data_IF_518118098526
#
_entry.id   IF_518118098526
#
_cell.length_a   1.000
_cell.length_b   1.000
_cell.length_c   1.000
_cell.angle_alpha   90.00
_cell.angle_beta   90.00
_cell.angle_gamma   90.00
#
_symmetry.space_group_name_H-M   'P 1'
#
loop_
_entity.id
_entity.type
_entity.pdbx_description
1 polymer ?
#
# COMPACT_ATOMS: atom_id res chain seq x y z
N UNK A 1 4.10 -7.65 26.89
CA UNK A 1 2.74 -7.38 26.42
C UNK A 1 2.32 -7.09 25.22
N UNK A 2 1.01 -7.59 24.73
CA UNK A 2 0.75 -7.96 23.13
C UNK A 2 0.40 -6.38 22.64
N UNK A 3 1.20 -5.90 21.65
CA UNK A 3 -0.10 -4.83 21.10
C UNK A 3 -1.65 -5.20 20.17
N UNK A 4 -1.82 -4.02 20.00
CA UNK A 4 -3.20 -4.29 19.19
C UNK A 4 -3.26 -3.06 18.61
N UNK A 5 -4.18 -3.09 17.38
CA UNK A 5 -4.51 -1.90 16.46
C UNK A 5 -5.28 -0.61 17.38
N UNK A 6 -5.61 -0.30 18.64
CA UNK A 6 -5.98 0.41 19.87
C UNK A 6 -4.46 0.92 20.71
N UNK A 7 -3.62 0.43 20.34
CA UNK A 7 -2.10 1.07 20.64
C UNK A 7 -2.35 2.35 20.71
N UNK A 8 -2.35 3.68 21.55
CA UNK A 8 -1.56 4.76 21.09
C UNK A 8 -0.18 4.66 21.17
N UNK A 9 0.22 4.42 19.59
CA UNK A 9 1.67 4.54 19.37
C UNK A 9 2.34 5.42 19.92
N UNK A 10 1.85 6.49 19.86
CA UNK A 10 2.20 8.04 19.51
C UNK A 10 2.98 8.15 21.58
N UNK A 11 2.51 7.30 22.50
CA UNK A 11 2.72 7.27 23.93
C UNK A 11 4.40 6.10 24.10
N UNK A 12 3.95 5.15 23.21
CA UNK A 12 5.58 3.92 22.69
C UNK A 12 6.99 4.96 22.75
N UNK A 13 8.11 4.22 23.74
CA UNK A 13 9.45 5.08 23.03
C UNK A 13 10.41 3.91 23.65
N UNK A 14 11.36 4.50 22.82
CA UNK A 14 12.84 3.29 22.28
C UNK A 14 12.11 1.55 22.26
N UNK A 15 12.80 0.93 23.24
CA UNK A 15 12.41 -0.79 22.98
C UNK A 15 11.23 -1.01 22.84
N UNK A 16 10.05 0.25 23.03
CA UNK A 16 8.86 0.05 22.86
C UNK A 16 7.82 0.15 21.22
N UNK A 17 8.18 0.89 20.59
CA UNK A 17 8.40 1.37 19.39
C UNK A 17 8.92 0.45 18.18
N UNK A 18 9.89 -0.68 18.63
CA UNK A 18 10.84 -1.05 17.94
C UNK A 18 9.99 -2.62 18.11
N UNK A 19 9.64 -3.06 18.86
CA UNK A 19 8.37 -4.53 19.67
C UNK A 19 7.21 -4.12 19.01
N UNK A 20 6.54 -3.10 18.46
CA UNK A 20 5.37 -2.64 18.16
C UNK A 20 5.45 -2.95 16.54
N UNK A 21 6.30 -2.06 15.90
CA UNK A 21 6.91 -2.29 14.49
C UNK A 21 7.12 -3.93 14.31
N UNK A 22 7.99 -4.64 15.09
CA UNK A 22 8.15 -5.90 14.68
C UNK A 22 6.63 -6.74 14.78
N UNK A 23 5.90 -6.54 15.48
CA UNK A 23 5.07 -6.81 15.83
C UNK A 23 3.69 -7.06 15.28
N UNK A 24 3.73 -5.33 14.15
CA UNK A 24 2.48 -5.12 13.28
C UNK A 24 2.11 -6.38 12.70
N UNK A 25 2.85 -7.19 11.71
CA UNK A 25 2.29 -8.38 11.42
C UNK A 25 0.92 -9.21 12.09
N UNK A 26 1.73 -9.63 13.16
CA UNK A 26 1.13 -10.67 13.99
C UNK A 26 -0.33 -9.84 14.94
N UNK A 27 0.29 -8.28 14.58
CA UNK A 27 -1.37 -7.35 15.27
C UNK A 27 -2.51 -7.89 14.29
N UNK A 28 -2.29 -7.09 13.05
CA UNK A 28 -2.98 -6.88 11.47
C UNK A 28 -3.49 -8.36 11.70
N UNK A 29 -2.80 -9.22 11.87
CA UNK A 29 -3.83 -10.85 11.29
C UNK A 29 -4.59 -10.66 12.81
N UNK A 30 -3.57 -10.88 13.86
CA UNK A 30 -5.11 -11.10 14.72
C UNK A 30 -6.21 -10.17 14.92
N UNK A 31 -6.32 -8.85 14.40
CA UNK A 31 -7.19 -8.00 14.18
C UNK A 31 -8.07 -8.48 13.25
N UNK A 32 -7.92 -8.86 12.26
CA UNK A 32 -8.63 -9.33 10.78
C UNK A 32 -8.85 -10.70 11.22
N UNK A 33 -8.76 -11.38 11.76
CA UNK A 33 -8.81 -12.48 12.02
C UNK A 33 -10.21 -12.91 11.87
N UNK A 34 -10.48 -13.89 11.02
CA UNK A 34 -12.17 -14.42 10.93
C UNK A 34 -12.68 -12.98 9.82
N UNK A 35 -12.20 -12.48 8.90
CA UNK A 35 -12.61 -11.42 8.59
C UNK A 35 -12.61 -11.54 6.84
N UNK A 36 -13.69 -11.11 5.85
CA UNK A 36 -13.09 -11.63 4.36
C UNK A 36 -12.56 -10.63 4.12
N UNK A 37 -12.31 -10.66 2.45
CA UNK A 37 -11.32 -10.04 2.06
C UNK A 37 -12.17 -8.25 1.38
N UNK A 38 -13.60 -8.61 1.68
CA UNK A 38 -13.91 -6.86 1.47
C UNK A 38 -13.57 -6.30 2.86
N UNK A 39 -13.31 -6.46 4.25
CA UNK A 39 -13.42 -5.76 5.04
C UNK A 39 -11.57 -5.61 4.99
N UNK A 40 -10.94 -6.34 4.65
CA UNK A 40 -9.43 -6.29 4.43
C UNK A 40 -8.99 -5.35 3.34
N UNK A 41 -9.74 -5.53 2.36
CA UNK A 41 -9.55 -4.91 0.73
C UNK A 41 -10.11 -3.53 1.42
N UNK A 42 -11.10 -2.71 2.06
CA UNK A 42 -11.29 -1.52 2.36
C UNK A 42 -10.27 -1.04 3.45
N UNK A 43 -9.94 -1.46 4.49
CA UNK A 43 -8.95 -1.61 5.12
C UNK A 43 -7.42 -0.74 4.52
N UNK A 44 -7.05 -1.62 3.48
CA UNK A 44 -5.82 -1.42 2.34
C UNK A 44 -6.85 0.35 1.46
N UNK A 45 -7.69 0.17 0.86
CA UNK A 45 -7.95 1.62 0.19
C UNK A 45 -8.09 2.61 0.79
N UNK A 46 -8.82 2.21 2.55
CA UNK A 46 -8.34 3.30 3.39
C UNK A 46 -6.99 4.09 3.98
N UNK A 47 -6.14 3.09 3.31
CA UNK A 47 -4.66 4.23 3.51
C UNK A 47 -3.93 4.52 2.21
N UNK A 48 -4.55 3.59 0.84
CA UNK A 48 -4.14 3.61 -0.47
C UNK A 48 -4.60 5.26 -0.71
N UNK A 49 -5.84 5.71 -0.25
CA UNK A 49 -6.26 6.90 -0.87
C UNK A 49 -5.68 7.97 -0.14
N UNK A 50 -5.16 8.24 1.14
CA UNK A 50 -4.50 9.03 1.81
C UNK A 50 -2.93 9.50 1.16
N UNK A 51 -2.64 8.16 0.59
CA UNK A 51 -1.02 7.98 -0.36
C UNK A 51 -1.61 8.63 -1.93
N UNK A 52 -2.56 8.23 -2.46
CA UNK A 52 -2.66 8.45 -3.83
C UNK A 52 -2.74 10.35 -3.69
N UNK A 53 -3.74 10.34 -2.90
CA UNK A 53 -3.69 12.06 -2.43
C UNK A 53 -2.67 12.57 -2.39
N UNK A 54 -1.32 12.30 -1.88
CA UNK A 54 -0.12 12.76 -1.56
C UNK A 54 0.37 12.35 -2.17
N UNK A 55 0.58 11.47 -3.12
CA UNK A 55 1.31 11.37 -4.69
C UNK A 55 0.64 12.13 -5.44
N UNK A 56 -0.36 12.46 -5.79
CA UNK A 56 -1.11 13.61 -6.83
C UNK A 56 -0.43 14.83 -6.52
N UNK A 57 -0.74 15.07 -5.17
CA UNK A 57 -0.20 16.72 -4.78
C UNK A 57 1.45 16.78 -4.85
N UNK A 58 2.25 16.09 -4.22
CA UNK A 58 3.95 15.93 -5.02
C UNK A 58 3.96 15.81 -7.00
N UNK A 59 2.99 15.39 -7.02
CA UNK A 59 3.57 14.95 -8.77
C UNK A 59 3.06 16.40 -9.43
N UNK A 60 1.66 17.15 -8.69
CA UNK A 60 1.95 18.13 -8.80
C UNK A 60 2.29 19.88 -9.07
N UNK A 61 3.20 19.56 -7.99
CA UNK A 61 4.44 20.41 -8.03
C UNK A 61 5.53 20.55 -8.62
N UNK A 62 5.41 19.18 -9.74
CA UNK A 62 6.26 19.32 -10.64
C UNK A 62 5.35 19.38 -12.33
N UNK A 63 4.57 19.58 -12.15
CA UNK A 63 3.15 19.74 -13.31
C UNK A 63 2.72 18.35 -13.84
N UNK A 64 3.18 17.58 -12.92
CA UNK A 64 3.01 15.89 -13.40
C UNK A 64 1.68 15.80 -13.00
N UNK A 65 1.31 14.39 -13.33
CA UNK A 65 -0.47 13.45 -12.78
C UNK A 65 -0.25 12.27 -12.41
N UNK A 66 -0.69 12.02 -11.79
CA UNK A 66 -0.91 10.18 -11.36
C UNK A 66 -1.26 9.43 -12.84
N UNK A 67 -0.78 8.66 -13.37
CA UNK A 67 -1.32 7.51 -14.59
C UNK A 67 -2.53 7.38 -14.41
N UNK A 68 -2.57 6.95 -15.69
CA UNK A 68 -4.43 6.25 -15.93
C UNK A 68 -4.76 4.62 -15.29
N UNK A 69 -3.36 4.13 -15.58
CA UNK A 69 -3.13 3.06 -14.74
C UNK A 69 -3.60 3.27 -13.60
N UNK A 70 -3.04 3.93 -12.40
CA UNK A 70 -3.08 3.90 -11.42
C UNK A 70 -4.59 3.95 -10.84
N UNK A 71 -5.28 5.61 -11.33
CA UNK A 71 -6.42 5.93 -11.48
C UNK A 71 -7.26 4.49 -11.58
N UNK A 72 -7.36 3.59 -12.84
CA UNK A 72 -8.09 3.08 -13.32
C UNK A 72 -8.24 1.32 -12.13
N UNK A 73 -7.11 1.56 -11.76
CA UNK A 73 -6.97 0.38 -11.16
C UNK A 73 -7.58 0.72 -9.23
N UNK A 74 -7.58 1.80 -8.83
CA UNK A 74 -7.99 2.58 -7.62
C UNK A 74 -10.18 2.64 -7.85
N UNK A 75 -10.03 2.82 -9.18
CA UNK A 75 -11.73 2.84 -9.44
C UNK A 75 -12.23 1.44 -9.76
N UNK A 76 -11.10 0.29 -9.95
CA UNK A 76 -11.55 -0.88 -10.14
C UNK A 76 -11.77 -1.41 -8.81
N UNK A 77 -10.64 -1.55 -7.94
CA UNK A 77 -11.11 -1.70 -6.32
C UNK A 77 -12.08 -1.24 -5.22
N UNK A 78 -12.46 0.11 -5.74
CA UNK A 78 -13.52 0.80 -4.62
C UNK A 78 -14.93 0.25 -5.68
N UNK A 79 -14.93 0.03 -7.51
CA UNK A 79 -15.95 -0.47 -7.43
C UNK A 79 -16.07 -1.74 -7.67
N UNK A 80 -15.47 -2.67 -7.04
CA UNK A 80 -15.96 -4.09 -6.38
C UNK A 80 -16.20 -3.94 -5.00
N UNK A 81 -15.82 -2.93 -4.02
CA UNK A 81 -16.62 -2.92 -3.10
C UNK A 81 -17.58 -2.33 -2.83
N UNK A 82 -17.96 -1.12 -3.75
CA UNK A 82 -19.25 -0.61 -3.99
C UNK A 82 -20.34 -1.76 -4.91
N UNK A 83 -20.11 -2.51 -5.57
CA UNK A 83 -20.77 -3.87 -6.18
C UNK A 83 -21.46 -3.13 -7.59
N UNK A 84 -20.20 -2.14 -8.10
CA UNK A 84 -20.33 -1.66 -9.38
C UNK A 84 -19.29 -2.47 -10.50
N UNK A 85 -18.48 -2.86 -10.40
CA UNK A 85 -17.00 -3.79 -10.89
C UNK A 85 -17.10 -5.57 -10.34
N UNK A 86 -17.42 -6.25 -10.87
CA UNK A 86 -17.03 -7.50 -11.15
C UNK A 86 -15.86 -8.58 -11.57
N UNK A 87 -16.02 -9.30 -11.64
CA UNK A 87 -14.80 -10.09 -11.80
C UNK A 87 -14.20 -10.21 -13.20
N UNK A 88 -14.83 -9.86 -13.86
CA UNK A 88 -15.04 -9.69 -15.66
C UNK A 88 -14.79 -8.12 -15.88
N UNK A 89 -15.08 -7.10 -14.95
CA UNK A 89 -14.49 -6.12 -15.41
C UNK A 89 -13.11 -5.90 -15.04
N UNK A 90 -12.46 -6.61 -14.26
CA UNK A 90 -11.17 -6.35 -13.64
C UNK A 90 -10.23 -7.58 -14.24
N UNK A 91 -10.71 -8.74 -14.54
CA UNK A 91 -9.46 -9.88 -14.56
C UNK A 91 -8.38 -9.57 -15.40
N UNK A 92 -8.78 -9.10 -16.68
CA UNK A 92 -7.26 -9.30 -17.99
C UNK A 92 -6.64 -8.07 -17.73
N UNK A 93 -7.30 -6.90 -16.68
CA UNK A 93 -6.59 -5.50 -16.04
C UNK A 93 -5.51 -6.19 -15.06
N UNK A 94 -5.85 -7.32 -14.30
CA UNK A 94 -5.54 -7.51 -12.79
C UNK A 94 -4.06 -8.20 -13.49
N UNK A 95 -3.96 -9.55 -14.58
CA UNK A 95 -3.37 -10.27 -14.73
C UNK A 95 -2.14 -9.42 -15.80
N UNK A 96 -2.84 -8.66 -16.51
CA UNK A 96 -1.65 -7.36 -16.78
C UNK A 96 -0.85 -6.75 -16.10
N UNK A 97 -1.21 -5.99 -15.13
CA UNK A 97 -0.70 -5.56 -14.10
C UNK A 97 0.25 -6.32 -13.48
N UNK A 98 -0.24 -7.38 -13.03
CA UNK A 98 0.64 -8.08 -11.93
C UNK A 98 1.94 -8.65 -13.14
N UNK A 99 1.76 -9.04 -13.94
CA UNK A 99 3.08 -9.49 -14.77
C UNK A 99 3.86 -8.12 -15.23
N UNK A 100 3.42 -6.68 -15.16
CA UNK A 100 4.09 -5.32 -15.66
C UNK A 100 4.92 -5.62 -14.16
N UNK A 101 4.16 -5.72 -13.07
CA UNK A 101 4.32 -5.46 -11.87
C UNK A 101 5.95 -6.45 -11.58
N UNK A 102 6.18 -7.54 -11.99
CA UNK A 102 6.58 -8.48 -11.98
C UNK A 102 7.86 -8.57 -12.76
N UNK A 103 7.42 -7.78 -14.41
CA UNK A 103 8.69 -7.53 -15.31
C UNK A 103 9.44 -6.11 -14.48
N UNK A 104 8.70 -5.59 -14.13
CA UNK A 104 9.63 -4.29 -13.48
C UNK A 104 10.29 -4.65 -12.39
N UNK A 105 10.22 -5.46 -11.12
CA UNK A 105 10.61 -5.54 -10.21
C UNK A 105 12.01 -6.80 -10.45
N UNK A 106 11.41 -7.41 -11.62
CA UNK A 106 12.64 -8.82 -11.31
C UNK A 106 13.22 -9.20 -12.69
N UNK A 107 12.50 -7.73 -13.85
CA UNK A 107 12.75 -8.39 -15.35
C UNK A 107 12.38 -9.81 -15.82
N UNK A 108 11.54 -10.48 -15.03
CA UNK A 108 10.59 -11.78 -15.97
C UNK A 108 10.15 -11.25 -17.31
N UNK A 109 9.85 -12.25 -18.03
CA UNK A 109 9.81 -12.23 -19.75
C UNK A 109 8.04 -12.28 -19.97
N UNK A 110 7.66 -10.66 -20.31
CA UNK A 110 6.46 -10.63 -20.67
C UNK A 110 6.19 -11.40 -21.81
N UNK A 111 5.03 -11.55 -22.00
CA UNK A 111 4.53 -11.79 -23.25
C UNK A 111 3.91 -11.07 -24.26
N UNK A 112 3.20 -11.07 -25.55
CA UNK A 112 3.32 -9.89 -26.35
C UNK A 112 2.22 -8.88 -26.27
N UNK A 113 1.50 -9.69 -25.51
CA UNK A 113 -0.03 -8.63 -25.39
C UNK A 113 0.25 -8.10 -23.80
N UNK A 114 1.09 -8.41 -23.29
CA UNK A 114 1.36 -7.90 -21.25
C UNK A 114 2.62 -6.81 -22.06
N UNK A 115 3.67 -7.43 -22.97
CA UNK A 115 4.79 -6.04 -23.12
C UNK A 115 3.96 -4.94 -24.32
N UNK A 116 2.91 -5.06 -24.80
CA UNK A 116 2.05 -4.23 -25.85
C UNK A 116 1.18 -3.58 -24.36
N UNK A 117 0.76 -3.81 -23.51
CA UNK A 117 0.27 -3.15 -22.27
C UNK A 117 0.97 -2.61 -21.33
N UNK A 118 2.64 -3.20 -20.95
CA UNK A 118 3.79 -2.81 -20.45
C UNK A 118 4.03 -1.53 -20.93
N UNK A 119 4.28 -1.17 -22.31
CA UNK A 119 4.90 -0.02 -23.44
C UNK A 119 3.99 0.82 -23.39
N UNK A 120 2.49 0.41 -23.56
CA UNK A 120 2.04 1.63 -23.60
C UNK A 120 1.14 2.55 -22.60
N UNK A 121 1.25 1.63 -21.04
CA UNK A 121 0.94 2.29 -19.75
C UNK A 121 1.93 2.89 -19.14
N UNK A 122 2.86 1.68 -18.61
CA UNK A 122 4.08 1.43 -17.77
C UNK A 122 5.20 2.28 -17.92
N UNK A 123 5.79 1.82 -19.09
CA UNK A 123 7.36 2.15 -19.66
C UNK A 123 7.28 3.62 -19.26
N UNK A 124 6.47 4.70 -19.46
CA UNK A 124 6.89 6.17 -19.32
C UNK A 124 7.31 6.64 -17.42
N UNK A 125 6.69 5.47 -16.94
CA UNK A 125 6.64 5.17 -15.26
C UNK A 125 8.10 5.33 -14.77
N UNK A 126 8.53 4.52 -15.81
CA UNK A 126 10.48 3.82 -15.21
C UNK A 126 10.89 4.98 -14.24
N UNK A 127 11.13 4.81 -12.84
CA UNK A 127 12.42 5.46 -12.47
C UNK A 127 11.36 6.48 -11.39
N UNK A 128 9.85 6.16 -11.38
CA UNK A 128 8.69 6.61 -10.85
C UNK A 128 8.45 5.82 -9.50
N UNK A 129 9.28 5.68 -8.30
CA UNK A 129 8.99 4.77 -7.74
C UNK A 129 8.08 4.50 -6.84
N UNK A 130 7.29 5.77 -6.50
CA UNK A 130 6.36 6.84 -5.71
C UNK A 130 4.99 5.60 -6.31
N UNK A 131 4.91 6.28 -7.77
CA UNK A 131 3.88 5.61 -8.02
C UNK A 131 3.79 3.68 -8.66
N UNK A 132 5.16 3.14 -8.74
CA UNK A 132 5.12 2.00 -8.78
C UNK A 132 4.87 1.54 -7.18
N UNK A 133 5.43 1.93 -6.06
CA UNK A 133 4.67 1.29 -5.07
C UNK A 133 3.32 1.25 -4.84
N UNK A 134 2.47 2.16 -5.62
CA UNK A 134 1.05 2.21 -5.38
C UNK A 134 0.67 1.22 -6.68
N UNK A 135 1.04 1.07 -7.80
CA UNK A 135 1.25 -0.01 -8.49
C UNK A 135 1.23 -1.19 -8.16
N UNK A 136 2.51 -1.29 -7.33
CA UNK A 136 2.65 -2.96 -6.77
C UNK A 136 1.55 -3.26 -6.04
N UNK A 137 0.99 -2.22 -4.83
CA UNK A 137 0.13 -2.68 -4.03
C UNK A 137 -1.36 -3.29 -4.69
N UNK A 138 -1.62 -2.05 -5.40
CA UNK A 138 -3.10 -2.31 -6.39
C UNK A 138 -2.92 -3.40 -7.12
N UNK A 139 -2.15 -4.06 -7.88
CA UNK A 139 -1.61 -4.92 -8.40
C UNK A 139 -1.78 -6.31 -7.35
N UNK A 140 -0.92 -6.44 -6.16
CA UNK A 140 -1.36 -8.12 -5.57
C UNK A 140 -2.84 -7.67 -5.01
N UNK A 141 -3.93 -6.46 -4.63
CA UNK A 141 -5.22 -6.64 -4.20
C UNK A 141 -5.73 -7.21 -5.73
N UNK A 142 -5.82 -6.31 -6.69
CA UNK A 142 -6.52 -6.64 -7.98
C UNK A 142 -6.51 -8.76 -8.33
N UNK A 143 -5.21 -9.06 -8.11
CA UNK A 143 -5.03 -10.10 -8.81
C UNK A 143 -5.55 -11.77 -7.63
N UNK A 144 -5.44 -10.84 -6.36
CA UNK A 144 -5.75 -11.55 -4.52
C UNK A 144 -7.54 -11.13 -5.03
N UNK A 145 -8.12 -10.09 -5.04
CA UNK A 145 -9.27 -10.44 -5.48
C UNK A 145 -9.41 -11.20 -6.88
N UNK A 146 -9.13 -11.46 -8.17
CA UNK A 146 -9.09 -12.33 -9.58
C UNK A 146 -9.02 -13.38 -8.63
N UNK A 147 -8.03 -14.02 -7.75
CA UNK A 147 -7.67 -15.75 -7.65
C UNK A 147 -9.38 -15.85 -6.57
N UNK A 148 -9.51 -14.91 -5.66
CA UNK A 148 -10.45 -15.40 -4.47
C UNK A 148 -11.85 -15.45 -5.05
N UNK A 149 -12.38 -14.91 -6.35
CA UNK A 149 -13.33 -14.98 -6.96
C UNK A 149 -13.61 -15.79 -7.79
N UNK A 150 -12.14 -16.96 -7.93
CA UNK A 150 -12.32 -17.93 -8.85
C UNK A 150 -12.04 -17.99 -10.01
N UNK A 151 -11.11 -16.60 -10.80
CA UNK A 151 -11.06 -15.72 -12.12
C UNK A 151 -9.67 -16.61 -12.18
N UNK A 152 -9.62 -16.61 -13.61
CA UNK A 152 -7.85 -16.79 -14.52
C UNK A 152 -7.00 -15.92 -13.99
N UNK A 153 -5.86 -16.65 -13.56
CA UNK A 153 -4.35 -16.02 -13.37
C UNK A 153 -3.46 -16.69 -14.76
N UNK A 154 -2.68 -15.60 -14.96
CA UNK A 154 -2.07 -16.04 -15.96
C UNK A 154 -0.62 -16.26 -15.84
N UNK A 155 -0.66 -17.02 -14.97
CA UNK A 155 1.03 -17.24 -14.08
C UNK A 155 0.92 -18.65 -13.85
N UNK A 156 1.72 -19.41 -13.41
CA UNK A 156 1.18 -21.35 -12.95
C UNK A 156 1.47 -20.73 -11.79
N UNK A 157 0.80 -21.30 -10.75
CA UNK A 157 0.51 -21.64 -9.63
C UNK A 157 0.22 -22.95 -9.23
N UNK A 158 0.70 -23.58 -8.47
CA UNK A 158 0.41 -25.28 -7.51
C UNK A 158 -1.50 -24.56 -6.98
N UNK A 159 -2.03 -25.46 -7.32
CA UNK A 159 -3.59 -25.07 -6.89
C UNK A 159 -3.58 -25.58 -5.30
N UNK A 160 -2.95 -26.33 -4.78
CA UNK A 160 -2.60 -26.73 -3.16
C UNK A 160 -1.95 -25.99 -2.28
N UNK A 161 -0.82 -25.68 -2.74
CA UNK A 161 0.22 -25.13 -1.75
C UNK A 161 0.29 -23.49 -2.24
N UNK A 162 0.12 -22.97 -3.45
CA UNK A 162 0.47 -21.64 -3.62
C UNK A 162 -1.06 -20.97 -3.85
N UNK A 163 -2.02 -21.49 -4.67
CA UNK A 163 -3.15 -20.16 -4.76
C UNK A 163 -3.72 -19.91 -3.29
N UNK A 164 -3.99 -21.17 -2.28
CA UNK A 164 -4.64 -20.96 -1.31
C UNK A 164 -4.20 -19.12 -0.84
N UNK A 165 -2.55 -18.67 -0.83
CA UNK A 165 -1.92 -17.26 -0.24
C UNK A 165 -2.68 -16.69 -1.64
N UNK A 166 -3.27 -16.47 -2.71
CA UNK A 166 -3.12 -15.69 -3.58
C UNK A 166 -5.02 -15.68 -3.55
N UNK A 167 -5.48 -16.52 -2.25
CA UNK A 167 -6.89 -16.27 -2.08
C UNK A 167 -7.12 -15.13 -1.41
N UNK A 168 -6.55 -14.80 -0.13
CA UNK A 168 -6.32 -14.05 1.20
C UNK A 168 -5.35 -12.60 0.82
N UNK A 169 -6.27 -11.81 1.08
CA UNK A 169 -5.59 -10.32 1.26
C UNK A 169 -4.93 -10.27 2.45
N UNK A 170 -3.57 -9.88 2.85
CA UNK A 170 -2.88 -9.92 3.80
C UNK A 170 -2.21 -8.55 3.63
N UNK A 171 -1.82 -7.97 5.08
CA UNK A 171 -1.24 -6.89 5.43
C UNK A 171 0.04 -6.35 5.06
N UNK A 172 1.25 -7.43 4.01
CA UNK A 172 2.14 -6.52 4.17
C UNK A 172 2.80 -5.78 3.52
N UNK A 173 1.77 -5.04 2.21
CA UNK A 173 1.89 -3.87 1.42
C UNK A 173 2.01 -2.96 2.73
N UNK A 174 0.96 -2.75 3.46
CA UNK A 174 1.11 -2.18 4.65
C UNK A 174 2.49 -2.00 5.65
N UNK A 175 3.11 -3.02 6.03
CA UNK A 175 4.35 -3.49 6.61
C UNK A 175 4.89 -2.77 5.87
N UNK A 176 5.14 -2.82 4.61
CA UNK A 176 6.38 -1.94 3.72
C UNK A 176 6.21 -0.66 2.90
N UNK A 177 5.21 -0.14 3.40
CA UNK A 177 4.63 1.25 3.30
C UNK A 177 5.15 1.84 4.60
N UNK A 178 5.07 0.84 5.94
CA UNK A 178 5.46 2.13 7.02
C UNK A 178 6.98 1.83 7.33
N UNK A 179 7.75 0.62 6.35
CA UNK A 179 9.24 0.33 6.52
C UNK A 179 9.71 1.67 5.80
N UNK A 180 9.45 1.82 4.58
CA UNK A 180 9.47 3.22 3.58
C UNK A 180 8.84 4.22 3.89
N UNK A 181 8.19 4.59 4.73
CA UNK A 181 7.93 6.26 5.33
C UNK A 181 8.58 6.25 6.78
N UNK A 182 9.28 5.52 7.27
CA UNK A 182 10.48 5.37 8.04
C UNK A 182 11.82 5.88 7.38
N UNK A 183 12.41 5.19 7.09
CA UNK A 183 13.28 5.50 5.90
C UNK A 183 12.84 7.33 5.12
N UNK A 184 11.75 7.19 4.79
CA UNK A 184 11.42 8.83 4.91
C UNK A 184 11.71 9.83 5.51
N UNK A 185 11.15 9.36 6.92
CA UNK A 185 11.32 9.95 7.95
C UNK A 185 12.68 10.16 8.63
N UNK A 186 13.63 9.65 7.91
CA UNK A 186 15.04 9.74 8.43
C UNK A 186 15.36 10.85 6.81
N UNK A 187 15.54 10.47 5.63
CA UNK A 187 15.77 11.90 4.52
C UNK A 187 14.80 12.87 4.81
N UNK A 188 13.83 12.77 5.08
CA UNK A 188 13.12 14.23 5.12
C UNK A 188 13.45 15.11 6.44
N UNK A 189 13.81 14.59 7.72
CA UNK A 189 14.22 15.23 8.65
C UNK A 189 15.61 15.21 8.66
N UNK A 190 16.87 15.01 8.30
CA UNK A 190 17.94 15.07 8.35
C UNK A 190 18.30 14.26 9.67
N UNK A 191 18.15 12.95 9.61
CA UNK A 191 18.03 12.14 11.17
C UNK A 191 19.69 11.81 11.22
N UNK A 192 20.82 11.82 11.79
CA UNK A 192 21.63 11.73 12.04
C UNK A 192 21.93 10.23 11.91
N UNK A 193 23.04 9.62 10.58
CA UNK A 193 23.77 8.18 10.58
C UNK A 193 25.17 8.33 10.57
N UNK A 194 25.70 8.26 11.79
CA UNK A 194 27.40 7.61 11.51
C UNK A 194 27.61 7.25 10.39
N UNK A 195 27.23 5.95 10.17
CA UNK A 195 27.56 5.80 8.75
C UNK A 195 26.59 4.70 8.27
N UNK A 196 26.64 3.83 7.38
CA UNK A 196 26.18 3.00 6.20
C UNK A 196 25.63 1.60 7.25
N UNK A 197 26.68 1.38 8.51
CA UNK A 197 26.40 0.53 9.38
C UNK A 197 24.81 -0.10 9.85
N UNK A 198 24.51 -1.59 9.92
CA UNK A 198 23.04 -1.67 10.45
C UNK A 198 23.32 -1.34 11.63
N UNK A 199 24.06 -1.56 12.35
CA UNK A 199 23.59 -0.44 13.78
C UNK A 199 23.49 0.84 14.05
N UNK A 200 24.19 1.47 13.30
CA UNK A 200 23.90 3.17 13.39
C UNK A 200 22.55 3.58 12.13
N UNK A 201 22.11 2.58 11.45
CA UNK A 201 20.29 2.47 10.47
C UNK A 201 19.62 2.45 11.64
N UNK A 202 19.73 1.35 11.90
CA UNK A 202 18.82 0.90 13.64
C UNK A 202 18.21 2.43 14.50
N UNK A 203 19.57 2.85 14.43
CA UNK A 203 19.36 3.35 15.68
C UNK A 203 19.00 5.04 14.85
N UNK A 204 18.69 5.35 13.70
CA UNK A 204 18.58 6.12 12.65
C UNK A 204 16.29 5.69 12.34
N UNK A 205 16.87 4.46 12.30
CA UNK A 205 15.01 4.41 12.31
C UNK A 205 14.61 4.27 13.63
N UNK A 206 15.05 4.12 14.72
CA UNK A 206 14.16 4.28 16.16
C UNK A 206 14.44 5.89 16.26
N UNK A 207 15.15 6.45 16.12
CA UNK A 207 14.83 7.83 16.40
C UNK A 207 13.82 8.11 15.45
N UNK A 208 13.48 7.54 13.92
CA UNK A 208 12.16 8.24 13.47
C UNK A 208 11.00 7.74 13.50
N UNK A 209 10.96 6.65 13.72
CA UNK A 209 9.75 6.11 15.01
C UNK A 209 9.06 7.51 15.85
N UNK A 210 10.38 7.88 16.80
CA UNK A 210 9.49 8.92 17.65
C UNK A 210 9.37 10.48 17.20
N UNK A 211 9.82 10.49 15.66
CA UNK A 211 9.38 12.06 15.18
C UNK A 211 7.74 11.88 14.92
N UNK A 212 7.26 13.16 15.09
CA UNK A 212 5.90 13.65 14.87
C UNK A 212 5.68 13.12 13.61
N UNK A 213 6.26 13.17 12.59
CA UNK A 213 5.61 12.57 11.05
C UNK A 213 5.22 11.61 11.14
N UNK A 214 6.43 10.93 11.41
CA UNK A 214 5.99 9.15 11.94
C UNK A 214 4.63 8.71 12.25
N UNK A 215 4.83 8.90 13.80
CA UNK A 215 3.37 8.91 14.60
C UNK A 215 2.34 9.15 13.99
N UNK A 216 2.19 10.68 12.97
CA UNK A 216 1.13 10.85 12.19
C UNK A 216 0.97 9.60 11.44
N UNK A 217 1.51 9.59 10.46
CA UNK A 217 1.58 8.29 9.92
C UNK A 217 1.16 7.05 10.42
N UNK A 218 1.76 6.37 11.40
CA UNK A 218 0.82 5.20 11.72
C UNK A 218 -0.62 5.77 12.27
N UNK A 219 -0.75 6.89 13.28
CA UNK A 219 -2.06 7.07 13.68
C UNK A 219 -3.09 7.07 12.24
N UNK A 220 -2.61 7.65 11.30
CA UNK A 220 -3.64 7.40 9.43
C UNK A 220 -3.94 6.14 9.46
N UNK A 221 -2.56 5.07 9.44
CA UNK A 221 -3.08 4.01 9.12
C UNK A 221 -3.84 3.45 9.94
N UNK A 222 -3.63 3.25 11.13
CA UNK A 222 -4.16 2.62 12.23
C UNK A 222 -6.01 2.96 12.32
N UNK A 223 -6.05 4.48 12.00
CA UNK A 223 -7.69 4.88 11.91
C UNK A 223 -7.89 4.46 10.74
N UNK A 224 -7.74 4.08 9.14
CA UNK A 224 -8.12 3.69 7.92
C UNK A 224 -8.61 2.12 8.82
N UNK A 225 -7.48 0.97 9.16
CA UNK A 225 -7.92 0.14 9.88
C UNK A 225 -8.90 -0.57 10.66
N UNK A 226 -9.11 0.92 11.65
CA UNK A 226 -10.39 0.59 12.92
C UNK A 226 -11.07 1.16 11.96
N UNK A 227 -11.61 1.70 10.76
CA UNK A 227 -12.46 2.43 10.46
C UNK A 227 -12.63 1.23 9.44
N UNK A 228 -12.59 0.49 9.01
CA UNK A 228 -12.23 -0.94 8.12
C UNK A 228 -13.07 -1.88 8.78
N UNK A 229 -12.74 -2.46 10.27
CA UNK A 229 -13.05 -3.23 11.18
C UNK A 229 -14.60 -2.92 11.28
N UNK A 230 -15.03 -1.32 11.56
CA UNK A 230 -16.49 -1.20 12.04
C UNK A 230 -17.43 -0.88 10.72
N UNK A 231 -17.11 -0.41 9.53
CA UNK A 231 -17.52 -0.04 8.21
C UNK A 231 -18.95 -1.09 8.04
N UNK A 232 -19.98 -0.56 7.46
CA UNK A 232 -20.74 -1.42 6.79
C UNK A 232 -20.80 -0.86 5.28
N UNK A 233 -21.29 -1.97 4.49
CA UNK A 233 -21.10 -1.40 3.04
C UNK A 233 -21.74 -0.38 2.74
N UNK A 234 -23.22 0.09 3.23
CA UNK A 234 -23.41 1.17 2.80
C UNK A 234 -22.84 2.84 2.84
N UNK A 235 -21.64 2.66 3.89
CA UNK A 235 -20.84 4.02 3.98
C UNK A 235 -19.49 3.44 3.41
N UNK A 236 -19.18 2.42 2.37
CA UNK A 236 -17.89 2.66 1.58
C UNK A 236 -17.90 3.81 0.72
N UNK A 237 -19.18 4.07 -0.14
CA UNK A 237 -18.65 5.67 -1.04
C UNK A 237 -18.58 6.59 0.06
N UNK A 238 -19.39 7.32 1.17
CA UNK A 238 -19.20 8.08 1.81
C UNK A 238 -17.37 8.53 2.39
N UNK A 239 -17.08 6.68 2.66
CA UNK A 239 -15.67 6.69 3.25
C UNK A 239 -14.50 6.88 2.39
N UNK A 240 -14.87 6.06 0.96
CA UNK A 240 -13.89 6.86 0.01
C UNK A 240 -14.15 8.43 -0.45
N UNK A 241 -15.02 9.03 -0.38
CA UNK A 241 -14.80 10.47 -0.47
C UNK A 241 -14.72 11.03 0.64
N UNK A 242 -14.52 10.94 1.84
CA UNK A 242 -13.96 11.57 3.13
C UNK A 242 -12.29 10.79 2.43
N UNK A 243 -11.82 9.70 2.49
CA UNK A 243 -10.20 9.56 2.82
C UNK A 243 -9.46 9.95 1.39
N UNK A 244 -10.19 10.42 0.10
CA UNK A 244 -9.46 11.27 -0.67
C UNK A 244 -9.56 12.61 -0.65
N UNK A 245 -9.90 13.26 0.49
CA UNK A 245 -8.96 14.63 0.90
C UNK A 245 -8.16 14.59 2.22
N UNK A 246 -7.75 12.85 2.77
CA UNK A 246 -6.98 13.45 3.43
C UNK A 246 -5.51 12.80 2.73
N UNK A 247 -4.47 13.47 3.60
CA UNK A 247 -2.96 13.25 3.29
C UNK A 247 -2.38 12.25 4.04
N UNK A 248 -1.61 11.27 3.83
CA UNK A 248 -0.69 10.15 4.30
C UNK A 248 0.16 10.81 5.15
N UNK A 249 0.96 12.05 4.44
CA UNK A 249 2.36 12.94 4.91
C UNK A 249 1.80 13.98 4.15
N UNK A 250 1.99 15.03 5.46
CA UNK A 250 1.37 16.63 5.35
C UNK A 250 2.12 17.59 4.55
N UNK A 251 1.62 18.39 3.85
CA UNK A 251 1.21 19.12 2.83
C UNK A 251 2.94 19.76 3.08
N UNK A 252 3.74 19.82 4.49
CA UNK A 252 5.30 20.60 4.67
C UNK A 252 5.86 19.43 3.95
N UNK A 253 5.98 18.58 3.47
CA UNK A 253 6.78 17.47 3.44
C UNK A 253 6.57 17.13 2.15
N UNK A 254 5.86 17.90 0.95
CA UNK A 254 5.76 16.99 0.06
C UNK A 254 6.57 17.19 -1.60
N UNK A 255 7.58 18.43 -0.94
CA UNK A 255 9.06 18.02 -2.25
C UNK A 255 9.74 17.30 -1.71
N UNK A 256 9.85 16.65 -0.04
CA UNK A 256 10.86 15.75 0.26
C UNK A 256 10.20 14.39 -0.43
N UNK A 257 8.63 14.13 0.22
CA UNK A 257 8.15 13.14 -0.54
C UNK A 257 8.47 12.61 -1.74
N UNK A 258 8.29 13.45 -2.95
CA UNK A 258 8.43 13.90 -4.81
C UNK A 258 10.09 12.95 -4.50
N UNK A 259 10.89 13.51 -3.83
CA UNK A 259 12.41 13.68 -4.34
C UNK A 259 12.82 11.83 -3.35
N UNK A 260 11.64 11.31 -2.65
CA UNK A 260 12.33 10.14 -2.03
C UNK A 260 12.21 8.76 -2.54
N UNK A 261 12.14 8.40 -3.28
CA UNK A 261 11.91 7.10 -4.11
C UNK A 261 12.20 7.40 -6.06
#
# INVERSE_FOLDING_TARGET
MKYTLDTDFSTLRGAETERWMEGFPEMTKSAFDGRDNRTKLLAHLLILEPYVHTLRLALAEQDEQPSKVLERGMELLWGYLEGKAGLADFEDFANNLFSATIHYNTGEELTEAQREFYEEHLQALEGNGLEWSALGWISDLLITLTASEGGRLDFPLDAESQLPAYRQIFFTDVEELLNGLADFCIDALDIPMASNRAKDYISAINQAYETPLFRQVVAQVLQGMRTALTAQPEQYEALRREYQDYLLVPEAYLEEFSDFF
#
